data_IF_611896925873
#
_entry.id   IF_611896925873
#
_cell.length_a   1.000
_cell.length_b   1.000
_cell.length_c   1.000
_cell.angle_alpha   90.00
_cell.angle_beta   90.00
_cell.angle_gamma   90.00
#
_symmetry.space_group_name_H-M   'P 1'
#
loop_
_entity.id
_entity.type
_entity.pdbx_description
1 polymer ?
#
# COMPACT_ATOMS: atom_id res chain seq x y z
N UNK A 1 10.08 -92.96 -75.01
CA UNK A 1 11.24 -92.06 -75.20
C UNK A 1 10.30 -90.75 -74.83
N UNK A 2 10.41 -90.43 -73.69
CA UNK A 2 9.60 -89.12 -72.73
C UNK A 2 9.99 -87.89 -73.50
N UNK A 3 9.14 -86.98 -73.15
CA UNK A 3 9.50 -85.45 -72.95
C UNK A 3 7.90 -85.06 -72.26
N UNK A 4 8.56 -84.61 -71.19
CA UNK A 4 7.32 -83.75 -70.41
C UNK A 4 8.08 -82.74 -70.19
N UNK A 5 6.49 -82.15 -70.87
CA UNK A 5 6.84 -80.35 -70.50
C UNK A 5 6.53 -80.01 -69.62
N UNK A 6 6.93 -78.93 -68.43
CA UNK A 6 7.28 -78.03 -67.44
C UNK A 6 6.62 -77.13 -67.59
N UNK A 7 5.78 -76.97 -66.76
CA UNK A 7 4.83 -75.94 -66.31
C UNK A 7 5.31 -74.93 -65.34
N UNK A 8 5.91 -74.02 -65.65
CA UNK A 8 6.56 -72.67 -64.45
C UNK A 8 6.00 -71.73 -64.80
N UNK A 9 5.89 -70.84 -66.07
CA UNK A 9 6.06 -69.57 -66.81
C UNK A 9 4.56 -68.75 -66.45
N UNK A 10 4.04 -69.13 -65.87
CA UNK A 10 2.49 -68.51 -65.74
C UNK A 10 2.14 -68.07 -64.03
N UNK A 11 3.58 -68.13 -63.15
CA UNK A 11 3.16 -68.06 -62.21
C UNK A 11 3.11 -66.37 -61.29
N UNK A 12 4.79 -66.16 -62.84
CA UNK A 12 5.03 -64.70 -62.23
C UNK A 12 4.93 -63.60 -62.69
N UNK A 13 3.79 -63.70 -63.39
CA UNK A 13 2.49 -62.37 -64.07
C UNK A 13 1.84 -61.98 -63.45
N UNK A 14 0.98 -62.88 -62.43
CA UNK A 14 -0.12 -62.92 -61.30
C UNK A 14 0.70 -62.00 -59.90
N UNK A 15 1.88 -62.40 -60.19
CA UNK A 15 2.64 -61.63 -58.56
C UNK A 15 2.45 -60.21 -58.64
N UNK A 16 3.12 -59.69 -60.16
CA UNK A 16 3.30 -57.86 -60.61
C UNK A 16 2.26 -57.25 -60.23
N UNK A 17 0.67 -57.70 -60.59
CA UNK A 17 -0.65 -56.79 -60.36
C UNK A 17 -0.55 -56.58 -58.90
N UNK A 18 -0.69 -58.02 -57.98
CA UNK A 18 -1.33 -57.77 -56.71
C UNK A 18 -0.35 -56.88 -56.08
N UNK A 19 0.80 -56.54 -56.00
CA UNK A 19 1.85 -56.12 -56.08
C UNK A 19 1.85 -54.50 -56.17
N UNK A 20 1.01 -53.83 -56.91
CA UNK A 20 0.92 -52.67 -57.52
C UNK A 20 -0.26 -52.31 -56.51
N UNK A 21 -1.20 -52.97 -56.31
CA UNK A 21 -2.57 -52.93 -55.67
C UNK A 21 -2.20 -52.79 -54.01
N UNK A 22 -1.11 -53.46 -53.57
CA UNK A 22 -1.33 -53.56 -52.42
C UNK A 22 -0.26 -51.93 -52.19
N UNK A 23 0.98 -51.94 -52.97
CA UNK A 23 1.26 -50.12 -52.99
C UNK A 23 0.60 -48.99 -52.89
N UNK A 24 -0.53 -49.50 -53.94
CA UNK A 24 -1.93 -47.89 -54.00
C UNK A 24 -2.50 -48.05 -52.68
N UNK A 25 -2.66 -49.04 -52.06
CA UNK A 25 -3.52 -49.50 -51.45
C UNK A 25 -2.97 -48.87 -49.61
N UNK A 26 -1.72 -49.35 -49.67
CA UNK A 26 -0.71 -48.61 -48.64
C UNK A 26 -0.51 -46.80 -48.61
N UNK A 27 -0.67 -46.46 -49.84
CA UNK A 27 -0.33 -45.21 -50.15
C UNK A 27 -1.39 -44.53 -49.79
N UNK A 28 -2.83 -44.92 -49.87
CA UNK A 28 -4.27 -44.43 -49.73
C UNK A 28 -4.04 -44.38 -47.92
N UNK A 29 -3.93 -45.76 -47.40
CA UNK A 29 -4.04 -45.68 -45.95
C UNK A 29 -3.23 -44.62 -45.57
N UNK A 30 -1.93 -44.34 -45.80
CA UNK A 30 -1.06 -43.27 -45.18
C UNK A 30 -1.45 -41.66 -45.84
N UNK A 31 -2.32 -41.77 -47.08
CA UNK A 31 -2.41 -40.46 -47.14
C UNK A 31 -3.78 -40.22 -46.28
N UNK A 32 -4.52 -41.08 -45.99
CA UNK A 32 -5.72 -40.94 -45.25
C UNK A 32 -5.37 -40.51 -43.84
N UNK A 33 -4.27 -41.37 -42.60
CA UNK A 33 -3.68 -40.66 -41.73
C UNK A 33 -3.30 -39.92 -41.64
N UNK A 34 -2.29 -39.50 -42.66
CA UNK A 34 -1.43 -37.88 -43.19
C UNK A 34 -2.71 -36.81 -42.95
N UNK A 35 -3.34 -36.87 -43.20
CA UNK A 35 -4.63 -35.91 -43.33
C UNK A 35 -5.12 -36.08 -42.37
N UNK A 36 -5.83 -37.02 -41.94
CA UNK A 36 -6.24 -37.46 -40.27
C UNK A 36 -5.17 -36.67 -39.20
N UNK A 37 -3.96 -36.69 -38.89
CA UNK A 37 -2.78 -36.31 -38.11
C UNK A 37 -3.04 -34.65 -38.44
N UNK A 38 -2.84 -33.95 -39.48
CA UNK A 38 -3.34 -32.54 -40.22
C UNK A 38 -4.15 -31.93 -39.29
N UNK A 39 -5.05 -32.99 -39.92
CA UNK A 39 -7.05 -31.95 -39.24
C UNK A 39 -6.54 -31.85 -37.59
N UNK A 40 -6.50 -33.02 -36.63
CA UNK A 40 -6.17 -33.21 -35.72
C UNK A 40 -4.87 -31.67 -34.71
N UNK A 41 -4.04 -31.82 -35.49
CA UNK A 41 -2.99 -30.86 -35.13
C UNK A 41 -3.58 -29.45 -35.60
N UNK A 42 -4.65 -29.24 -36.35
CA UNK A 42 -4.99 -27.67 -36.60
C UNK A 42 -6.02 -27.68 -35.74
N UNK A 43 -6.96 -28.92 -35.03
CA UNK A 43 -7.49 -28.58 -34.40
C UNK A 43 -7.22 -28.66 -32.78
N UNK A 44 -5.79 -28.96 -32.25
CA UNK A 44 -5.45 -28.55 -31.21
C UNK A 44 -4.73 -27.14 -31.11
N UNK A 45 -4.43 -26.73 -32.09
CA UNK A 45 -3.79 -25.06 -32.44
C UNK A 45 -5.37 -23.92 -31.85
N UNK A 46 -6.02 -24.36 -32.78
CA UNK A 46 -7.27 -23.52 -32.40
C UNK A 46 -8.04 -23.62 -31.33
N UNK A 47 -8.09 -25.23 -30.36
CA UNK A 47 -8.24 -25.17 -29.16
C UNK A 47 -7.16 -24.43 -28.22
N UNK A 48 -5.98 -24.26 -28.69
CA UNK A 48 -4.91 -23.75 -27.62
C UNK A 48 -4.91 -22.42 -27.61
N UNK A 49 -5.41 -21.66 -29.19
CA UNK A 49 -5.54 -19.97 -29.18
C UNK A 49 -7.11 -19.64 -28.53
N UNK A 50 -8.03 -20.91 -28.62
CA UNK A 50 -9.26 -20.41 -28.26
C UNK A 50 -9.32 -20.11 -26.39
N UNK A 51 -8.24 -21.06 -25.77
CA UNK A 51 -7.77 -21.22 -24.77
C UNK A 51 -7.19 -19.71 -24.15
N UNK A 52 -6.12 -19.27 -24.85
CA UNK A 52 -5.55 -18.28 -24.46
C UNK A 52 -5.83 -16.79 -24.24
N UNK A 53 -6.92 -17.09 -25.95
CA UNK A 53 -7.85 -15.26 -26.18
C UNK A 53 -7.95 -14.86 -24.95
N UNK A 54 -8.84 -15.70 -24.07
CA UNK A 54 -10.06 -14.97 -22.93
C UNK A 54 -8.94 -14.72 -21.80
N UNK A 55 -8.09 -15.79 -21.58
CA UNK A 55 -6.78 -15.38 -20.60
C UNK A 55 -6.48 -14.26 -20.91
N UNK A 56 -5.60 -13.72 -21.77
CA UNK A 56 -4.90 -12.50 -22.41
C UNK A 56 -5.74 -11.31 -21.99
N UNK A 57 -7.38 -11.40 -23.04
CA UNK A 57 -7.96 -10.19 -22.55
C UNK A 57 -8.60 -9.96 -20.75
N UNK A 58 -8.53 -10.67 -20.14
CA UNK A 58 -8.33 -10.77 -18.71
C UNK A 58 -7.47 -10.08 -17.92
N UNK A 59 -6.66 -10.47 -18.48
CA UNK A 59 -4.89 -10.10 -18.03
C UNK A 59 -4.64 -8.57 -18.74
N UNK A 60 -5.77 -8.02 -19.61
CA UNK A 60 -5.38 -6.53 -20.01
C UNK A 60 -6.50 -5.81 -18.93
N UNK A 61 -7.49 -6.37 -19.08
CA UNK A 61 -8.80 -6.02 -18.06
C UNK A 61 -8.02 -5.95 -16.35
N UNK A 62 -7.43 -6.44 -15.92
CA UNK A 62 -6.58 -6.37 -14.71
C UNK A 62 -5.64 -5.42 -14.62
N UNK A 63 -5.08 -5.20 -15.66
CA UNK A 63 -3.71 -4.26 -15.95
C UNK A 63 -4.57 -2.85 -15.99
N UNK A 64 -5.95 -3.06 -16.68
CA UNK A 64 -6.92 -1.35 -16.26
C UNK A 64 -7.51 -1.30 -15.12
N UNK A 65 -7.72 -2.19 -14.52
CA UNK A 65 -8.04 -2.12 -12.78
C UNK A 65 -6.63 -1.34 -12.18
N UNK A 66 -5.66 -2.16 -12.23
CA UNK A 66 -4.81 -1.56 -11.72
C UNK A 66 -4.61 -0.76 -12.04
N UNK A 67 -4.84 0.15 -13.01
CA UNK A 67 -3.93 1.61 -13.38
C UNK A 67 -5.31 2.58 -12.59
N UNK A 68 -6.28 1.83 -13.28
CA UNK A 68 -7.21 2.19 -12.41
C UNK A 68 -6.75 2.85 -10.53
N UNK A 69 -6.98 1.78 -10.02
CA UNK A 69 -6.91 1.76 -8.71
C UNK A 69 -5.50 3.00 -8.32
N UNK A 70 -4.27 2.98 -9.10
CA UNK A 70 -2.92 4.00 -8.99
C UNK A 70 -3.50 5.27 -9.68
N UNK A 71 -4.48 5.36 -10.47
CA UNK A 71 -4.89 6.75 -10.71
C UNK A 71 -5.57 7.49 -9.67
N UNK A 72 -6.78 6.97 -8.93
CA UNK A 72 -7.63 7.27 -8.49
C UNK A 72 -6.47 7.08 -6.68
N UNK A 73 -5.46 6.85 -6.69
CA UNK A 73 -4.51 7.06 -5.80
C UNK A 73 -3.74 8.87 -5.68
N UNK A 74 -3.45 8.46 -7.03
CA UNK A 74 -2.97 9.73 -7.26
C UNK A 74 -3.76 11.07 -7.09
N UNK A 75 -4.79 10.85 -7.59
CA UNK A 75 -6.02 12.50 -7.49
C UNK A 75 -6.54 12.39 -6.04
N UNK A 76 -6.64 11.33 -5.34
CA UNK A 76 -6.86 11.69 -3.62
C UNK A 76 -5.82 11.87 -2.63
N UNK A 77 -4.61 12.09 -2.94
CA UNK A 77 -3.25 12.63 -2.46
C UNK A 77 -3.75 13.66 -1.99
N UNK A 78 -4.64 14.57 -2.82
CA UNK A 78 -5.04 16.18 -2.52
C UNK A 78 -6.33 15.85 -1.99
N UNK A 79 -7.27 15.81 -1.99
CA UNK A 79 -8.63 15.96 -1.76
C UNK A 79 -8.89 14.50 -0.74
N UNK A 80 -10.48 14.64 -0.37
CA UNK A 80 -10.97 13.75 0.31
C UNK A 80 -11.89 12.58 -0.38
N UNK A 81 -11.73 11.14 -0.20
CA UNK A 81 -12.38 10.29 -1.26
C UNK A 81 -14.03 10.55 -1.38
N UNK A 82 -14.12 10.90 -0.68
CA UNK A 82 -16.23 11.75 -1.11
C UNK A 82 -16.05 12.44 -2.53
N UNK A 83 -15.27 12.79 -3.38
CA UNK A 83 -15.48 13.19 -4.04
C UNK A 83 -15.42 12.29 -5.49
N UNK A 84 -14.51 11.10 -5.44
CA UNK A 84 -14.24 9.99 -6.73
C UNK A 84 -15.48 9.69 -7.29
N UNK A 85 -16.58 9.76 -7.03
CA UNK A 85 -17.49 9.15 -7.93
C UNK A 85 -18.49 10.40 -8.50
N UNK A 86 -17.81 11.55 -8.23
CA UNK A 86 -17.98 12.50 -9.11
C UNK A 86 -17.10 12.21 -10.45
N UNK A 87 -15.90 11.91 -10.51
CA UNK A 87 -15.36 11.53 -11.64
C UNK A 87 -15.70 11.25 -12.74
N UNK A 88 -16.73 9.58 -11.78
CA UNK A 88 -17.05 8.82 -12.83
C UNK A 88 -18.60 9.42 -13.73
N UNK A 89 -19.46 10.74 -13.41
CA UNK A 89 -20.22 11.28 -14.40
C UNK A 89 -19.25 11.99 -14.64
N UNK A 90 -18.09 12.83 -15.04
CA UNK A 90 -17.44 13.62 -15.94
C UNK A 90 -17.41 14.99 -15.18
N UNK A 91 -17.92 14.75 -13.90
CA UNK A 91 -17.55 15.92 -12.65
C UNK A 91 -18.94 16.73 -12.54
N UNK A 92 -20.05 16.23 -12.52
CA UNK A 92 -21.62 16.69 -12.29
C UNK A 92 -21.69 16.15 -11.12
N UNK A 93 -21.57 17.09 -9.67
CA UNK A 93 -22.12 16.37 -8.62
C UNK A 93 -23.88 15.86 -8.81
N UNK A 94 -24.00 14.49 -8.08
CA UNK A 94 -25.46 14.09 -8.50
C UNK A 94 -25.88 13.81 -9.61
N UNK A 95 -24.87 14.01 -10.32
CA UNK A 95 -25.60 12.75 -11.72
C UNK A 95 -25.56 10.67 -11.67
N UNK A 96 -26.23 10.27 -11.68
CA UNK A 96 -26.39 9.13 -11.68
C UNK A 96 -25.38 8.48 -12.09
N UNK A 97 -24.67 7.73 -12.01
CA UNK A 97 -23.75 6.41 -12.59
C UNK A 97 -24.52 5.25 -13.06
N UNK A 98 -23.97 5.59 -14.53
CA UNK A 98 -25.00 4.68 -15.56
C UNK A 98 -23.90 3.38 -15.80
N UNK A 99 -22.94 3.35 -15.16
CA UNK A 99 -22.23 1.69 -16.37
C UNK A 99 -22.47 0.72 -15.60
N UNK A 100 -22.86 0.15 -16.44
CA UNK A 100 -23.12 -1.43 -16.59
C UNK A 100 -22.07 -2.33 -17.41
N UNK A 101 -21.47 -3.53 -16.50
CA UNK A 101 -20.31 -4.14 -16.99
C UNK A 101 -21.22 -5.20 -18.10
N UNK A 102 -22.14 -5.73 -17.88
CA UNK A 102 -22.97 -6.15 -18.65
C UNK A 102 -23.07 -5.84 -20.30
N UNK A 103 -23.38 -4.26 -20.24
CA UNK A 103 -23.85 -3.67 -21.78
C UNK A 103 -22.65 -2.98 -22.30
N UNK A 104 -21.29 -3.14 -21.82
CA UNK A 104 -20.57 -2.51 -22.75
C UNK A 104 -19.82 -3.43 -23.38
N UNK A 105 -19.56 -2.91 -24.51
CA UNK A 105 -18.78 -3.82 -25.73
C UNK A 105 -18.21 -2.98 -26.84
N UNK A 106 -16.92 -3.37 -27.21
CA UNK A 106 -15.71 -3.06 -27.89
C UNK A 106 -16.61 -2.52 -29.10
N UNK A 107 -16.04 -1.40 -29.64
CA UNK A 107 -16.31 -0.60 -31.05
C UNK A 107 -15.60 -0.51 -31.83
N UNK A 108 -15.16 -1.57 -32.87
CA UNK A 108 -14.05 -1.30 -34.09
C UNK A 108 -14.69 -0.43 -35.39
N UNK A 109 -13.61 0.04 -35.81
CA UNK A 109 -13.18 0.50 -37.41
C UNK A 109 -14.00 -0.10 -38.68
N UNK A 110 -13.77 0.13 -39.66
CA UNK A 110 -14.01 -1.45 -40.47
C UNK A 110 -12.95 -1.42 -40.96
N UNK A 111 -12.18 -0.88 -40.44
CA UNK A 111 -10.53 -2.25 -40.68
C UNK A 111 -10.27 -3.10 -39.90
N UNK A 112 -10.68 -3.17 -38.55
CA UNK A 112 -11.19 -4.07 -37.48
C UNK A 112 -10.85 -3.32 -35.72
N UNK A 113 -9.65 -2.18 -36.76
CA UNK A 113 -9.05 -1.84 -35.50
C UNK A 113 -10.48 -1.28 -33.79
N UNK A 114 -9.49 -1.48 -32.83
CA UNK A 114 -10.40 -0.74 -31.87
C UNK A 114 -10.42 0.74 -31.95
N UNK A 115 -11.52 1.58 -31.50
CA UNK A 115 -11.85 2.59 -31.85
C UNK A 115 -12.64 3.30 -30.27
N UNK A 116 -12.62 2.26 -29.65
CA UNK A 116 -12.95 2.91 -28.19
C UNK A 116 -14.16 1.84 -27.68
N UNK A 117 -15.40 2.17 -26.38
CA UNK A 117 -16.31 1.26 -25.85
C UNK A 117 -17.81 1.57 -26.44
N UNK A 118 -18.89 1.03 -26.33
CA UNK A 118 -20.14 1.71 -25.98
C UNK A 118 -20.60 1.07 -25.07
N UNK A 119 -22.10 1.55 -24.50
CA UNK A 119 -22.55 0.96 -23.60
C UNK A 119 -22.16 1.27 -21.80
N UNK A 120 -21.59 1.98 -21.92
CA UNK A 120 -21.48 3.15 -20.50
C UNK A 120 -21.68 4.62 -20.26
N UNK A 121 -23.54 4.57 -21.12
CA UNK A 121 -24.16 6.03 -21.15
C UNK A 121 -23.10 7.35 -21.19
N UNK A 122 -23.62 8.12 -19.75
CA UNK A 122 -23.05 9.66 -19.27
C UNK A 122 -21.48 8.99 -18.87
N UNK A 123 -21.38 7.97 -18.42
CA UNK A 123 -19.97 7.80 -17.49
C UNK A 123 -18.51 8.12 -18.46
N UNK A 124 -17.56 9.04 -17.75
CA UNK A 124 -16.64 8.96 -17.94
C UNK A 124 -15.52 7.84 -17.42
N UNK A 125 -14.62 6.99 -18.82
CA UNK A 125 -13.61 5.90 -18.32
C UNK A 125 -12.82 7.15 -17.04
N UNK A 126 -12.65 6.33 -16.18
CA UNK A 126 -11.12 6.97 -15.65
C UNK A 126 -10.00 6.37 -15.74
N UNK A 127 -9.77 5.83 -16.76
CA UNK A 127 -8.59 5.45 -17.85
C UNK A 127 -9.58 5.32 -18.84
N UNK A 128 -8.86 6.36 -19.70
CA UNK A 128 -9.56 6.08 -21.26
C UNK A 128 -8.44 5.02 -21.95
N UNK A 129 -8.96 5.01 -23.08
CA UNK A 129 -8.54 3.47 -23.48
C UNK A 129 -7.02 3.76 -24.01
N UNK A 130 -6.53 2.79 -23.69
CA UNK A 130 -5.11 2.42 -23.45
C UNK A 130 -4.76 1.13 -24.37
N UNK A 131 -3.25 1.11 -24.69
CA UNK A 131 -2.79 -0.29 -25.77
C UNK A 131 -1.76 -0.72 -24.78
N UNK A 132 -1.75 -1.98 -24.56
CA UNK A 132 -0.89 -2.94 -24.05
C UNK A 132 -0.49 -3.81 -24.91
N UNK A 133 0.78 -3.84 -25.64
CA UNK A 133 1.55 -4.95 -26.35
C UNK A 133 0.39 -5.01 -27.47
N UNK A 134 -0.02 -6.12 -27.26
CA UNK A 134 -1.20 -6.78 -28.91
C UNK A 134 -2.59 -6.21 -28.51
N UNK A 135 -3.01 -5.57 -27.22
CA UNK A 135 -4.34 -5.43 -26.98
C UNK A 135 -4.26 -4.44 -26.33
N UNK A 136 -5.45 -3.95 -25.43
CA UNK A 136 -6.32 -2.46 -24.98
C UNK A 136 -6.79 -2.63 -23.62
N UNK A 137 -6.69 -1.38 -22.69
CA UNK A 137 -7.33 -2.11 -21.60
C UNK A 137 -8.47 -0.42 -21.52
N UNK A 138 -9.19 -0.47 -20.70
CA UNK A 138 -9.98 1.19 -20.35
C UNK A 138 -10.59 0.36 -19.15
N UNK A 139 -10.45 1.07 -18.18
CA UNK A 139 -11.25 1.62 -16.47
C UNK A 139 -12.26 2.45 -16.30
N UNK A 140 -13.47 2.26 -15.72
CA UNK A 140 -14.31 2.54 -15.22
C UNK A 140 -14.92 2.35 -13.85
N UNK A 141 -15.47 3.22 -13.11
CA UNK A 141 -15.64 3.30 -11.58
C UNK A 141 -17.26 3.09 -11.20
N UNK A 142 -17.90 2.75 -10.18
CA UNK A 142 -18.93 3.33 -9.62
C UNK A 142 -19.33 3.14 -8.32
N UNK A 143 -20.11 3.35 -7.42
CA UNK A 143 -20.01 2.75 -6.15
C UNK A 143 -20.33 1.58 -5.51
N UNK A 144 -20.32 1.15 -4.44
CA UNK A 144 -19.96 -0.03 -4.32
C UNK A 144 -21.70 -0.38 -3.93
N UNK A 145 -21.96 -2.02 -3.32
CA UNK A 145 -23.13 -2.51 -3.71
C UNK A 145 -24.10 -2.45 -2.59
N UNK A 146 -23.46 -1.58 -1.04
CA UNK A 146 -24.22 -1.34 0.01
C UNK A 146 -25.04 0.02 -0.41
N UNK A 147 -24.06 0.76 -0.75
CA UNK A 147 -25.22 2.44 -0.78
C UNK A 147 -26.09 2.30 -2.40
N UNK A 148 -25.43 1.49 -3.29
CA UNK A 148 -25.61 1.26 -4.49
C UNK A 148 -25.34 2.00 -5.67
N UNK A 149 -24.93 0.87 -6.60
CA UNK A 149 -23.82 1.41 -7.61
C UNK A 149 -24.10 2.60 -8.27
N UNK A 150 -25.39 3.32 -8.60
CA UNK A 150 -25.91 4.57 -9.57
C UNK A 150 -25.80 5.53 -8.83
N UNK A 151 -25.39 5.45 -7.75
CA UNK A 151 -25.70 6.80 -6.51
C UNK A 151 -24.06 7.47 -6.69
N UNK A 152 -24.24 8.41 -6.28
CA UNK A 152 -22.38 9.41 -6.14
C UNK A 152 -22.38 9.82 -4.76
N UNK A 153 -23.04 9.01 -3.59
CA UNK A 153 -22.61 9.33 -2.82
C UNK A 153 -21.89 8.22 -1.77
N UNK A 154 -20.74 8.49 -1.08
CA UNK A 154 -19.99 7.42 -0.84
C UNK A 154 -19.50 7.91 0.93
N UNK A 155 -20.21 6.54 1.42
CA UNK A 155 -20.38 7.14 3.53
C UNK A 155 -19.74 5.56 3.90
N UNK A 156 -19.21 5.06 2.97
CA UNK A 156 -18.12 3.78 3.63
C UNK A 156 -16.49 3.41 3.28
N UNK A 157 -16.44 4.08 2.51
CA UNK A 157 -15.10 4.58 1.42
C UNK A 157 -14.69 3.33 0.77
N UNK A 158 -15.79 2.96 0.13
CA UNK A 158 -15.57 1.57 -0.70
C UNK A 158 -16.40 1.92 -1.95
N UNK A 159 -15.53 2.08 -3.36
CA UNK A 159 -16.04 1.97 -4.86
C UNK A 159 -15.55 0.64 -5.52
N UNK A 160 -16.57 0.67 -6.66
CA UNK A 160 -16.26 -0.86 -7.56
C UNK A 160 -15.44 -0.27 -8.84
N UNK A 161 -14.45 -0.53 -8.72
CA UNK A 161 -13.21 -0.76 -10.28
C UNK A 161 -14.01 -1.53 -11.67
N UNK A 162 -14.24 -1.01 -12.76
CA UNK A 162 -13.97 -2.23 -13.20
C UNK A 162 -12.91 -1.95 -14.64
N UNK A 163 -12.26 -2.75 -15.20
CA UNK A 163 -11.00 -2.87 -15.87
C UNK A 163 -11.93 -3.89 -16.94
N UNK A 164 -11.55 -3.32 -18.34
CA UNK A 164 -11.85 -3.67 -19.45
C UNK A 164 -11.20 -3.85 -20.53
N UNK A 165 -11.00 -5.20 -20.95
CA UNK A 165 -9.54 -5.90 -21.59
C UNK A 165 -10.55 -5.82 -22.71
N UNK A 166 -9.54 -5.82 -24.20
CA UNK A 166 -9.15 -6.36 -25.54
C UNK A 166 -8.27 -6.62 -25.92
N UNK A 167 -7.90 -8.21 -26.32
CA UNK A 167 -7.18 -9.21 -26.89
C UNK A 167 -7.35 -8.90 -28.26
N UNK A 168 -6.13 -9.76 -28.81
CA UNK A 168 -6.20 -10.30 -30.03
C UNK A 168 -7.69 -10.98 -30.41
N UNK A 169 -7.52 -10.89 -31.82
CA UNK A 169 -8.87 -11.36 -31.79
C UNK A 169 -10.15 -10.98 -31.83
N UNK A 170 -10.08 -9.85 -31.42
CA UNK A 170 -11.70 -9.30 -30.78
C UNK A 170 -11.99 -9.89 -29.78
N UNK A 171 -11.00 -10.92 -28.84
CA UNK A 171 -11.87 -11.51 -27.66
C UNK A 171 -11.47 -10.33 -26.57
N UNK A 172 -12.74 -10.17 -25.46
CA UNK A 172 -13.08 -9.33 -24.80
C UNK A 172 -13.32 -9.97 -23.00
N UNK A 173 -13.06 -9.46 -22.07
CA UNK A 173 -13.30 -9.30 -20.57
C UNK A 173 -13.74 -8.17 -19.97
N UNK A 174 -14.30 -8.14 -18.94
CA UNK A 174 -14.63 -7.53 -17.71
C UNK A 174 -14.74 -7.96 -16.36
N UNK A 175 -13.34 -7.25 -15.68
CA UNK A 175 -13.18 -7.40 -14.50
C UNK A 175 -13.72 -6.61 -13.16
N UNK A 176 -14.12 -7.05 -12.32
CA UNK A 176 -14.94 -6.00 -11.34
C UNK A 176 -13.99 -6.04 -10.01
N UNK A 177 -13.98 -4.94 -9.27
CA UNK A 177 -13.19 -4.94 -7.81
C UNK A 177 -14.02 -4.37 -6.85
N UNK A 178 -14.11 -4.62 -6.28
CA UNK A 178 -14.74 -3.32 -4.76
C UNK A 178 -12.87 -3.48 -4.18
N UNK A 179 -13.25 -1.68 -4.50
CA UNK A 179 -11.90 -1.45 -3.68
C UNK A 179 -12.31 -0.49 -1.84
N UNK A 180 -11.26 -0.42 -1.22
CA UNK A 180 -11.68 0.15 -0.70
C UNK A 180 -10.93 0.91 0.27
N UNK A 181 -10.38 1.98 1.14
CA UNK A 181 -9.69 2.79 2.18
C UNK A 181 -8.91 1.66 3.10
N UNK A 182 -8.24 1.31 3.30
CA UNK A 182 -7.11 0.76 4.27
C UNK A 182 -6.32 1.55 5.35
N UNK A 183 -6.28 2.21 5.90
CA UNK A 183 -5.75 3.08 6.83
C UNK A 183 -4.11 1.71 6.85
N UNK A 184 -3.10 2.05 6.71
CA UNK A 184 -1.97 1.37 7.12
C UNK A 184 -1.45 1.27 8.65
N UNK A 185 -1.79 2.86 9.29
CA UNK A 185 -2.17 3.14 10.94
C UNK A 185 -3.32 3.03 11.51
N UNK A 186 -3.18 2.17 12.69
CA UNK A 186 -3.78 1.96 13.48
C UNK A 186 -4.39 3.06 13.87
N UNK A 187 -5.34 2.94 14.56
CA UNK A 187 -5.85 4.73 15.59
C UNK A 187 -4.72 5.42 15.81
N UNK A 188 -4.23 6.30 15.85
CA UNK A 188 -2.97 6.86 16.71
C UNK A 188 -3.10 7.16 18.07
N UNK A 189 -1.63 6.81 18.65
CA UNK A 189 -2.41 6.79 20.11
C UNK A 189 -1.47 8.08 20.74
N UNK A 190 -2.49 8.30 21.63
CA UNK A 190 -3.03 10.02 22.37
C UNK A 190 -1.65 10.59 22.50
N UNK A 191 -0.83 11.00 22.19
CA UNK A 191 0.67 11.25 23.13
C UNK A 191 1.64 12.05 22.03
N UNK A 192 2.03 13.15 22.55
CA UNK A 192 3.65 13.97 21.63
C UNK A 192 4.31 12.80 21.33
N UNK A 193 4.59 12.05 22.47
CA UNK A 193 5.86 10.98 22.24
C UNK A 193 5.51 10.10 22.27
N UNK A 194 5.63 8.62 21.97
CA UNK A 194 5.44 7.13 22.10
C UNK A 194 6.07 6.17 22.14
N UNK A 195 6.87 5.53 23.19
CA UNK A 195 7.92 4.79 23.00
C UNK A 195 6.93 3.29 23.59
N UNK A 196 7.40 2.45 22.30
CA UNK A 196 7.31 1.09 22.93
C UNK A 196 8.50 0.01 23.76
N UNK A 197 7.73 -1.28 23.78
CA UNK A 197 9.02 -1.70 24.73
C UNK A 197 8.74 -1.74 26.08
N UNK A 198 9.43 -2.29 26.95
CA UNK A 198 8.93 -2.56 28.59
C UNK A 198 10.37 -2.02 29.47
N UNK A 199 11.20 -1.31 28.64
CA UNK A 199 12.13 -0.47 29.33
C UNK A 199 12.54 0.73 28.62
N UNK A 200 11.97 1.74 28.18
CA UNK A 200 12.38 2.71 26.94
C UNK A 200 13.66 3.75 28.20
N UNK A 201 14.35 3.76 26.98
CA UNK A 201 15.64 4.98 27.28
C UNK A 201 15.21 6.29 26.82
N UNK A 202 14.42 7.04 27.69
CA UNK A 202 13.81 8.44 27.66
C UNK A 202 14.82 9.35 28.22
N UNK A 203 15.16 10.44 27.29
CA UNK A 203 15.72 11.76 27.92
C UNK A 203 15.63 12.96 27.36
N UNK A 204 14.65 13.67 27.45
CA UNK A 204 14.00 15.17 27.75
C UNK A 204 14.74 15.78 27.56
N UNK A 205 16.15 15.91 28.07
CA UNK A 205 16.95 16.89 27.69
C UNK A 205 17.12 18.11 28.73
N UNK A 206 18.06 18.92 28.99
CA UNK A 206 18.10 19.70 30.29
C UNK A 206 18.05 20.80 29.98
N UNK A 207 17.56 21.43 28.82
CA UNK A 207 17.14 22.97 28.15
C UNK A 207 16.32 23.65 29.30
N UNK A 208 15.49 24.83 29.75
CA UNK A 208 14.41 24.78 30.22
C UNK A 208 13.51 26.16 29.29
N UNK A 209 13.75 25.73 28.43
CA UNK A 209 13.41 26.49 27.29
C UNK A 209 12.78 25.12 26.21
N UNK A 210 13.38 23.82 26.99
CA UNK A 210 12.48 22.71 26.21
C UNK A 210 10.85 23.03 26.22
N UNK A 211 9.79 22.50 25.61
CA UNK A 211 8.23 22.34 26.34
C UNK A 211 8.15 20.87 25.36
N UNK A 212 7.33 20.53 26.61
CA UNK A 212 6.53 18.95 26.11
C UNK A 212 4.88 19.08 26.27
N UNK A 213 4.38 19.12 25.35
CA UNK A 213 3.09 19.37 25.25
C UNK A 213 2.07 18.34 25.01
N UNK A 214 0.98 17.86 26.03
CA UNK A 214 0.16 16.90 25.22
C UNK A 214 -1.35 17.33 25.46
N UNK A 215 -1.31 18.72 25.37
CA UNK A 215 -2.48 19.57 25.19
C UNK A 215 -2.54 19.15 23.76
N UNK A 216 -4.04 19.11 23.34
CA UNK A 216 -4.23 19.39 21.64
C UNK A 216 -4.30 20.15 21.33
N UNK A 217 -2.97 20.07 20.35
CA UNK A 217 -2.58 21.77 19.97
C UNK A 217 -1.86 22.55 20.39
N UNK A 218 -1.95 22.03 21.50
CA UNK A 218 -0.98 23.57 22.31
C UNK A 218 -2.79 23.87 22.97
N UNK A 219 -3.99 23.51 22.74
CA UNK A 219 -5.05 24.78 23.45
C UNK A 219 -5.53 24.02 24.46
N UNK A 220 -5.40 25.05 25.45
CA UNK A 220 -5.72 25.54 27.13
C UNK A 220 -6.89 25.33 27.00
N UNK A 221 -7.91 23.91 28.00
CA UNK A 221 -8.98 23.52 28.09
C UNK A 221 -9.46 22.71 26.87
N UNK A 222 -8.91 22.43 26.42
CA UNK A 222 -9.31 20.98 25.21
C UNK A 222 -8.85 19.89 26.14
N UNK A 223 -9.61 18.59 24.98
CA UNK A 223 -8.95 17.48 25.41
C UNK A 223 -7.23 17.26 25.69
N UNK A 224 -6.56 16.91 26.61
CA UNK A 224 -5.81 17.01 26.91
C UNK A 224 -4.96 15.22 27.01
N UNK A 225 -4.16 14.94 26.73
CA UNK A 225 -2.77 13.89 26.39
C UNK A 225 -1.72 13.98 27.03
N UNK A 226 -1.17 12.51 27.69
CA UNK A 226 0.18 12.48 27.95
C UNK A 226 1.42 13.13 27.13
N UNK A 227 1.85 13.42 27.66
CA UNK A 227 3.24 14.45 26.63
C UNK A 227 4.04 13.06 26.13
N UNK A 228 4.32 12.19 27.11
CA UNK A 228 5.08 10.92 26.93
C UNK A 228 4.03 9.55 26.91
N UNK A 229 3.82 8.57 25.96
CA UNK A 229 2.80 7.87 26.37
C UNK A 229 3.84 6.47 26.32
N UNK A 230 3.54 5.27 27.25
CA UNK A 230 4.58 4.45 26.91
C UNK A 230 3.62 2.96 27.22
N UNK A 231 3.79 1.96 27.14
CA UNK A 231 3.24 0.50 27.48
C UNK A 231 3.67 -0.24 28.59
N UNK A 232 2.91 -0.21 29.59
CA UNK A 232 3.14 -0.87 30.72
C UNK A 232 3.87 0.30 31.94
N UNK A 233 3.26 -0.21 33.50
CA UNK A 233 4.20 0.36 34.67
C UNK A 233 5.48 0.04 34.68
N UNK A 234 5.99 -0.73 34.16
CA UNK A 234 7.25 -0.83 34.35
C UNK A 234 8.37 0.26 33.22
N UNK A 235 7.69 0.20 31.57
CA UNK A 235 8.32 1.34 31.05
C UNK A 235 7.93 2.65 31.25
N UNK A 236 6.53 2.87 31.50
CA UNK A 236 6.41 4.34 32.36
C UNK A 236 7.25 5.08 33.58
N UNK A 237 7.91 4.21 34.30
CA UNK A 237 8.86 4.22 35.47
C UNK A 237 10.26 4.31 34.66
N UNK A 238 10.09 3.95 33.86
CA UNK A 238 11.49 3.70 32.99
C UNK A 238 11.81 5.06 32.61
N UNK A 239 10.92 5.80 31.72
CA UNK A 239 10.67 7.11 31.24
C UNK A 239 10.66 8.21 32.60
N UNK A 240 9.98 7.61 33.36
CA UNK A 240 10.36 8.89 34.41
C UNK A 240 11.50 9.26 34.86
N UNK A 241 12.42 8.02 34.69
CA UNK A 241 14.29 8.61 34.97
C UNK A 241 14.72 9.25 34.07
N UNK A 242 13.84 9.57 33.39
CA UNK A 242 14.80 10.17 31.87
C UNK A 242 14.08 11.79 32.17
N UNK A 243 13.26 11.89 32.74
CA UNK A 243 12.74 13.26 32.86
C UNK A 243 12.83 14.34 33.25
N UNK A 244 13.86 15.18 33.14
CA UNK A 244 14.40 16.15 33.66
C UNK A 244 13.64 17.08 33.79
N UNK A 245 13.66 17.84 35.15
CA UNK A 245 13.19 18.94 35.90
C UNK A 245 13.14 20.37 34.94
N UNK A 246 14.02 20.40 34.50
CA UNK A 246 14.17 21.93 33.36
C UNK A 246 13.24 22.25 32.25
N UNK A 247 12.94 20.88 31.54
CA UNK A 247 12.18 21.59 30.26
C UNK A 247 10.52 21.47 30.87
N UNK A 248 9.95 22.46 29.95
CA UNK A 248 8.48 22.71 30.51
C UNK A 248 7.55 21.59 30.17
N UNK A 249 6.44 20.78 30.97
CA UNK A 249 5.48 19.59 30.49
C UNK A 249 4.38 20.75 31.14
N UNK A 250 3.48 20.39 29.98
CA UNK A 250 2.08 20.88 29.95
C UNK A 250 1.39 20.07 29.48
N UNK A 251 0.35 19.52 30.03
CA UNK A 251 -0.47 18.42 29.85
C UNK A 251 -2.04 18.77 30.72
N UNK A 252 -3.16 19.95 30.36
CA UNK A 252 -4.21 20.08 30.99
C UNK A 252 -3.96 21.02 32.23
N UNK A 253 -4.29 20.14 33.63
CA UNK A 253 -3.72 21.11 35.08
C UNK A 253 -2.48 20.46 34.60
N UNK A 254 -2.05 19.42 34.60
CA UNK A 254 -0.49 19.31 35.21
C UNK A 254 0.69 19.62 34.07
N UNK A 255 1.46 19.75 35.37
CA UNK A 255 3.13 20.29 34.73
C UNK A 255 4.31 19.29 35.31
N UNK A 256 4.04 18.26 35.82
CA UNK A 256 5.50 17.58 36.40
C UNK A 256 5.26 16.18 35.94
N UNK A 257 6.06 15.38 35.97
CA UNK A 257 6.67 14.19 35.34
C UNK A 257 5.52 13.10 35.37
N UNK A 258 5.27 13.17 36.73
CA UNK A 258 4.22 12.11 37.22
C UNK A 258 2.83 11.72 36.33
N UNK A 259 2.39 12.82 35.79
CA UNK A 259 0.89 13.21 35.29
C UNK A 259 1.43 13.59 33.65
N UNK A 260 2.01 13.17 33.26
CA UNK A 260 2.17 13.96 31.84
C UNK A 260 3.36 12.91 30.93
N UNK A 261 3.58 11.97 31.55
CA UNK A 261 3.94 10.45 31.86
C UNK A 261 3.30 9.13 31.94
N UNK A 262 2.86 8.93 30.58
CA UNK A 262 1.91 7.69 31.27
C UNK A 262 2.07 6.11 30.59
N UNK A 263 1.40 5.18 31.41
CA UNK A 263 0.96 3.80 31.06
C UNK A 263 -0.27 4.15 29.93
N UNK A 264 -0.06 4.27 28.88
CA UNK A 264 -1.40 3.75 27.88
C UNK A 264 -2.18 2.65 27.87
N UNK A 265 -2.02 1.62 28.21
CA UNK A 265 -2.91 0.75 28.81
C UNK A 265 -3.54 0.37 30.28
N UNK A 266 -3.20 1.21 31.16
CA UNK A 266 -3.92 2.06 32.16
C UNK A 266 -5.45 2.12 31.47
N UNK A 267 -6.23 1.74 32.53
CA UNK A 267 -7.70 2.37 32.43
C UNK A 267 -8.02 3.00 33.53
N UNK A 268 -8.72 3.88 33.59
CA UNK A 268 -8.68 4.85 32.57
C UNK A 268 -7.20 5.33 32.06
N UNK A 269 -7.01 6.25 30.89
CA UNK A 269 -5.73 6.46 30.13
C UNK A 269 -5.49 7.98 31.37
N UNK A 270 -4.43 8.61 31.78
CA UNK A 270 -3.99 9.85 32.88
C UNK A 270 -4.45 11.06 31.88
N UNK A 271 -5.93 11.71 31.91
CA UNK A 271 -6.01 12.66 30.64
C UNK A 271 -6.73 12.86 30.24
N UNK A 272 -6.87 11.92 29.41
CA UNK A 272 -8.05 11.30 28.40
C UNK A 272 -9.31 11.23 29.13
N UNK A 273 -10.16 12.23 27.89
CA UNK A 273 -11.48 12.68 28.82
C UNK A 273 -12.39 11.77 29.01
N UNK A 274 -12.60 10.76 27.69
CA UNK A 274 -13.15 9.42 27.70
C UNK A 274 -12.46 8.58 28.65
N UNK A 275 -13.47 8.07 29.92
CA UNK A 275 -12.97 6.71 30.65
C UNK A 275 -12.77 5.47 29.95
N UNK A 276 -13.51 5.28 29.17
CA UNK A 276 -13.41 3.88 28.12
C UNK A 276 -12.40 3.53 27.00
N UNK A 277 -11.78 4.78 26.93
CA UNK A 277 -10.99 4.51 25.95
C UNK A 277 -9.77 3.97 26.00
N UNK A 278 -9.25 3.14 24.96
CA UNK A 278 -8.15 2.19 25.25
C UNK A 278 -7.54 2.11 24.10
N UNK A 279 -5.91 2.19 24.07
CA UNK A 279 -4.95 2.12 23.68
C UNK A 279 -5.45 0.63 22.09
N UNK A 280 -5.62 0.93 21.29
CA UNK A 280 -5.31 -0.08 19.67
C UNK A 280 -4.59 -0.74 20.01
N UNK A 281 -4.93 -2.17 20.36
CA UNK A 281 -4.13 -3.49 20.65
C UNK A 281 -3.15 -3.88 19.68
N UNK A 282 -3.05 -3.30 18.73
CA UNK A 282 -2.31 -3.16 17.10
C UNK A 282 -0.98 -3.03 17.78
N UNK A 283 -0.66 -1.68 18.87
CA UNK A 283 0.64 -0.73 19.04
C UNK A 283 0.92 -2.00 20.09
N UNK A 284 0.25 -3.14 20.25
CA UNK A 284 1.17 -3.92 21.12
C UNK A 284 1.47 -5.29 20.68
N UNK A 285 1.67 -5.29 19.63
CA UNK A 285 2.31 -6.18 18.41
C UNK A 285 3.39 -6.04 17.43
N UNK A 286 4.48 -6.56 17.95
CA UNK A 286 5.57 -6.23 17.10
C UNK A 286 5.09 -7.24 16.07
N UNK A 287 4.67 -7.61 15.19
CA UNK A 287 4.48 -8.20 13.93
C UNK A 287 3.83 -7.71 13.23
N UNK A 288 2.99 -7.10 13.95
CA UNK A 288 1.92 -5.82 13.39
C UNK A 288 2.27 -4.52 12.82
N UNK A 289 3.51 -3.66 14.13
CA UNK A 289 4.13 -2.92 13.42
C UNK A 289 5.31 -3.23 12.34
N UNK A 290 5.86 -4.42 12.30
CA UNK A 290 6.62 -4.66 11.07
C UNK A 290 5.68 -4.23 9.87
N UNK A 291 4.41 -5.30 10.23
CA UNK A 291 3.56 -5.50 8.60
C UNK A 291 3.54 -3.79 8.52
N UNK A 292 2.96 -3.21 9.50
CA UNK A 292 2.89 -1.67 9.26
C UNK A 292 3.86 -1.21 7.96
N UNK A 293 5.02 -1.11 8.76
CA UNK A 293 6.46 -0.55 8.23
C UNK A 293 6.93 -1.26 6.94
N UNK A 294 6.63 -2.40 5.89
CA UNK A 294 6.63 -2.79 5.46
C UNK A 294 5.90 -2.36 4.34
N UNK A 295 4.16 -1.78 4.70
CA UNK A 295 3.52 -1.50 4.06
C UNK A 295 3.70 -0.06 3.60
N UNK A 296 3.87 0.60 4.95
CA UNK A 296 4.36 2.35 4.55
C UNK A 296 5.45 1.90 3.24
N UNK A 297 6.44 1.31 3.52
CA UNK A 297 7.81 1.04 2.53
C UNK A 297 7.02 0.81 1.57
N UNK A 298 5.93 0.11 1.16
CA UNK A 298 5.74 -0.01 -0.31
C UNK A 298 5.12 0.97 -0.94
N UNK A 299 4.58 1.94 -0.17
CA UNK A 299 3.30 3.13 -0.90
C UNK A 299 4.17 4.38 -0.75
N UNK A 300 5.46 4.44 0.05
CA UNK A 300 6.22 5.53 0.11
C UNK A 300 5.76 6.37 -0.81
N UNK A 301 6.55 7.72 -0.79
CA UNK A 301 6.19 9.02 -2.18
C UNK A 301 7.32 8.90 -2.29
N UNK A 302 8.67 9.15 -1.49
CA UNK A 302 9.77 9.54 -1.28
C UNK A 302 10.49 7.93 -0.31
N UNK A 303 11.14 7.52 -1.21
CA UNK A 303 12.27 6.53 -0.33
C UNK A 303 14.01 7.45 -0.10
N UNK A 304 14.41 7.52 1.07
CA UNK A 304 16.02 8.12 1.36
C UNK A 304 16.69 7.09 1.68
N UNK A 305 17.41 6.90 1.34
CA UNK A 305 18.37 5.83 1.21
C UNK A 305 19.67 5.94 1.75
N UNK A 306 20.16 5.01 2.20
CA UNK A 306 20.90 5.63 3.66
C UNK A 306 22.63 5.81 2.96
N UNK A 307 23.63 6.13 4.64
CA UNK A 307 24.82 6.60 4.52
C UNK A 307 24.76 7.97 4.73
N UNK A 308 25.27 8.79 5.63
CA UNK A 308 26.28 10.32 5.80
C UNK A 308 25.99 11.35 5.42
N UNK A 309 25.40 12.12 5.96
CA UNK A 309 24.89 13.49 5.74
C UNK A 309 24.17 13.79 4.71
N UNK A 310 22.79 13.03 4.88
CA UNK A 310 21.76 13.81 4.24
C UNK A 310 21.17 14.89 5.00
N UNK A 311 21.78 15.87 4.36
CA UNK A 311 20.77 17.31 4.07
C UNK A 311 19.49 16.90 3.58
N UNK A 312 18.22 17.02 3.65
CA UNK A 312 17.47 17.31 2.69
C UNK A 312 17.36 18.37 1.89
N UNK A 313 18.23 17.84 1.01
CA UNK A 313 17.64 18.17 -0.92
C UNK A 313 18.31 16.93 -1.12
N UNK A 314 18.57 15.62 -1.01
CA UNK A 314 18.63 14.52 -1.61
C UNK A 314 17.15 13.53 -1.58
N UNK A 315 16.49 13.81 -0.77
CA UNK A 315 14.78 13.22 -0.77
C UNK A 315 13.98 14.55 -1.17
N UNK A 316 13.58 14.55 -2.38
CA UNK A 316 13.19 15.50 -3.15
C UNK A 316 11.60 15.80 -3.34
N UNK A 317 10.89 15.88 -2.27
CA UNK A 317 9.73 16.36 -2.22
C UNK A 317 8.96 17.53 -1.55
N UNK A 318 7.98 17.86 -2.20
CA UNK A 318 6.85 19.12 -1.78
C UNK A 318 7.19 19.06 0.16
N UNK A 319 7.73 20.13 0.17
CA UNK A 319 7.74 20.54 1.85
C UNK A 319 5.97 21.13 2.42
N UNK A 320 5.43 20.97 1.58
CA UNK A 320 3.87 21.39 2.23
C UNK A 320 3.20 20.51 2.12
N UNK A 321 3.08 19.21 1.73
CA UNK A 321 1.92 18.24 1.44
C UNK A 321 1.82 17.55 2.71
N UNK A 322 0.40 17.73 3.63
CA UNK A 322 0.44 17.19 5.32
C UNK A 322 0.25 15.40 4.99
N UNK A 323 -0.57 15.02 3.55
CA UNK A 323 -0.07 13.46 3.83
C UNK A 323 0.83 12.85 2.70
N UNK A 324 2.36 13.20 2.94
CA UNK A 324 3.06 12.80 1.75
C UNK A 324 3.89 11.95 2.81
N UNK A 325 4.36 10.60 2.29
CA UNK A 325 5.11 9.77 3.04
C UNK A 325 6.48 9.89 2.61
N UNK A 326 7.27 10.21 3.54
CA UNK A 326 8.92 9.78 3.41
C UNK A 326 9.44 8.23 4.38
N UNK A 327 10.06 7.61 3.68
CA UNK A 327 10.47 6.45 4.16
C UNK A 327 12.42 6.47 3.80
N UNK A 328 12.42 6.82 5.17
CA UNK A 328 14.09 6.41 5.59
C UNK A 328 14.44 4.88 5.68
N UNK A 329 15.01 4.34 5.00
CA UNK A 329 15.40 2.73 4.84
C UNK A 329 16.99 2.28 5.28
N UNK A 330 16.95 2.28 6.86
CA UNK A 330 18.36 2.31 8.04
C UNK A 330 18.03 3.53 8.39
N UNK A 331 19.70 4.63 8.60
CA UNK A 331 20.03 5.85 9.35
C UNK A 331 19.11 7.34 8.82
N UNK A 332 18.95 8.15 9.23
CA UNK A 332 18.41 9.04 8.96
C UNK A 332 18.77 10.40 9.22
N UNK A 333 19.47 11.56 8.95
CA UNK A 333 19.58 12.74 9.07
C UNK A 333 18.81 13.42 8.70
N UNK A 334 18.02 14.80 9.56
CA UNK A 334 17.49 15.63 9.44
C UNK A 334 18.09 17.05 9.95
N UNK A 335 18.72 17.95 9.53
CA UNK A 335 19.73 18.93 9.11
C UNK A 335 19.91 20.13 8.79
N UNK A 336 18.20 20.47 8.22
CA UNK A 336 18.14 21.86 7.34
C UNK A 336 16.97 22.78 8.28
N UNK A 337 16.63 23.76 8.98
CA UNK A 337 16.12 24.92 9.10
C UNK A 337 14.98 24.72 7.80
N UNK A 338 13.93 24.27 7.81
CA UNK A 338 12.94 24.14 6.67
C UNK A 338 11.70 23.40 7.73
N UNK A 339 10.58 23.74 7.11
CA UNK A 339 9.78 23.45 7.55
C UNK A 339 9.10 21.63 6.92
N UNK A 340 8.63 20.79 7.49
CA UNK A 340 8.00 19.43 6.84
C UNK A 340 7.17 19.18 7.58
N UNK A 341 6.22 18.21 6.59
CA UNK A 341 4.88 18.23 7.06
C UNK A 341 4.82 16.19 6.04
N UNK A 342 3.97 15.98 7.19
CA UNK A 342 3.50 14.40 6.74
C UNK A 342 3.93 13.08 7.45
N UNK A 343 4.23 12.16 6.64
CA UNK A 343 4.15 10.86 7.58
C UNK A 343 5.71 10.65 7.24
N UNK A 344 6.82 10.57 8.42
CA UNK A 344 8.52 10.03 8.41
C UNK A 344 8.29 8.78 8.90
N UNK A 345 8.75 7.97 8.06
CA UNK A 345 8.83 6.33 8.51
C UNK A 345 10.69 6.09 9.03
N UNK A 346 11.44 5.57 9.55
CA UNK A 346 12.59 5.13 9.36
C UNK A 346 13.15 4.03 10.55
N UNK A 347 13.56 3.14 9.52
CA UNK A 347 14.01 1.87 10.10
C UNK A 347 15.12 1.84 11.23
N UNK A 348 15.70 2.78 11.01
CA UNK A 348 17.00 2.84 11.84
C UNK A 348 17.35 4.11 12.91
N UNK A 349 18.46 4.38 12.75
CA UNK A 349 18.20 5.88 14.09
C UNK A 349 18.04 7.12 13.21
N UNK A 350 17.22 7.88 13.66
CA UNK A 350 16.48 8.84 13.16
C UNK A 350 17.48 10.17 13.87
N UNK A 351 18.34 11.16 13.37
CA UNK A 351 19.10 12.16 14.26
C UNK A 351 18.27 13.47 13.82
N UNK A 352 17.43 14.20 14.34
CA UNK A 352 17.22 15.31 14.16
C UNK A 352 18.11 16.68 14.31
N UNK A 353 17.82 17.97 13.61
CA UNK A 353 18.71 19.14 14.10
C UNK A 353 17.56 19.38 15.06
N UNK A 354 18.13 20.29 15.80
CA UNK A 354 17.25 20.80 17.35
C UNK A 354 16.81 22.07 16.21
N UNK A 355 16.89 22.82 14.80
CA UNK A 355 16.00 23.90 14.52
C UNK A 355 15.06 23.39 13.22
N UNK A 356 14.58 21.96 12.97
CA UNK A 356 13.92 21.37 11.88
C UNK A 356 12.13 21.30 12.61
N UNK A 357 11.11 22.04 11.89
CA UNK A 357 9.98 22.49 12.52
C UNK A 357 9.63 20.75 11.38
N UNK A 358 8.53 20.11 12.45
CA UNK A 358 7.88 19.08 11.93
C UNK A 358 6.66 18.94 12.28
N UNK A 359 5.56 18.86 11.58
CA UNK A 359 3.64 18.93 11.58
C UNK A 359 3.36 17.45 10.95
N UNK A 360 3.55 16.44 11.87
CA UNK A 360 2.48 15.22 11.30
C UNK A 360 3.11 14.30 12.14
N UNK A 361 2.99 12.87 11.17
CA UNK A 361 3.64 11.76 12.11
C UNK A 361 5.56 11.61 12.35
N UNK A 362 6.02 11.17 13.28
CA UNK A 362 7.24 10.50 12.77
C UNK A 362 7.30 9.13 13.58
N UNK A 363 7.60 8.13 12.52
CA UNK A 363 7.92 6.66 12.81
C UNK A 363 9.02 6.13 13.26
N UNK A 364 10.01 5.95 14.02
CA UNK A 364 11.15 5.39 14.23
C UNK A 364 10.98 4.35 14.70
N UNK A 365 10.49 3.09 13.88
CA UNK A 365 10.53 1.63 14.05
C UNK A 365 11.61 0.92 13.12
N UNK A 366 12.15 0.13 14.12
CA UNK A 366 12.69 -0.93 13.49
C UNK A 366 14.17 -0.59 14.10
N UNK A 367 15.37 -0.08 14.36
CA UNK A 367 16.28 0.51 15.47
C UNK A 367 15.93 1.01 16.62
N UNK A 368 14.74 1.28 16.37
CA UNK A 368 13.87 2.46 17.31
C UNK A 368 14.88 3.57 17.81
N UNK A 369 15.61 4.25 17.36
CA UNK A 369 16.14 5.41 17.95
C UNK A 369 16.83 6.40 17.31
N UNK A 370 15.76 7.57 18.12
CA UNK A 370 15.25 9.10 17.65
C UNK A 370 16.64 10.23 18.55
N UNK A 371 17.18 10.58 18.02
CA UNK A 371 18.13 11.85 18.47
C UNK A 371 17.85 12.99 18.07
N UNK A 372 17.95 14.12 18.66
CA UNK A 372 18.13 15.46 18.46
C UNK A 372 18.85 15.92 19.11
N UNK A 373 19.99 16.63 18.17
CA UNK A 373 21.34 17.20 18.44
C UNK A 373 21.00 18.42 18.41
N UNK A 374 22.04 19.40 18.98
CA UNK A 374 22.68 20.39 18.73
C UNK A 374 21.41 21.67 19.60
N UNK A 375 21.40 22.93 19.46
CA UNK A 375 20.67 24.26 20.47
C UNK A 375 20.06 24.74 19.09
N UNK A 376 19.00 24.94 19.27
CA UNK A 376 17.58 25.29 18.13
C UNK A 376 16.44 25.49 18.66
N UNK A 377 15.32 25.96 18.04
CA UNK A 377 13.96 26.33 18.26
C UNK A 377 12.83 25.41 17.35
N UNK A 378 13.14 24.66 17.25
CA UNK A 378 12.41 23.67 16.18
C UNK A 378 11.20 22.96 17.08
N UNK A 379 10.15 22.90 16.74
CA UNK A 379 9.16 22.47 17.11
C UNK A 379 8.56 21.04 16.36
N UNK A 380 8.12 20.05 16.40
CA UNK A 380 7.53 18.82 16.18
C UNK A 380 6.34 19.07 16.80
N UNK A 381 5.08 19.17 15.60
CA UNK A 381 3.65 18.73 15.92
C UNK A 381 3.01 17.69 15.42
N UNK A 382 2.41 16.59 16.47
CA UNK A 382 1.52 15.73 16.23
C UNK A 382 2.22 14.74 17.42
N UNK A 383 3.23 13.63 16.01
CA UNK A 383 3.40 12.32 17.22
C UNK A 383 4.51 12.35 16.56
N UNK A 384 5.64 11.24 17.90
CA UNK A 384 6.79 10.76 17.40
C UNK A 384 6.54 9.32 18.10
N UNK A 385 6.83 8.35 17.10
CA UNK A 385 6.49 7.08 18.01
C UNK A 385 7.80 6.14 17.55
N UNK A 386 8.70 5.71 18.51
CA UNK A 386 9.90 4.60 18.71
C UNK A 386 9.64 3.66 18.82
N UNK A 387 9.41 2.53 18.44
CA UNK A 387 9.94 1.29 18.87
C UNK A 387 10.69 0.43 18.05
N UNK A 388 12.00 -0.38 18.83
CA UNK A 388 12.87 -1.28 18.50
C UNK A 388 12.15 -2.45 17.84
N UNK A 389 11.98 -2.90 16.90
CA UNK A 389 12.18 -4.34 16.96
C UNK A 389 12.70 -5.08 15.79
N UNK A 390 13.89 -4.62 15.55
CA UNK A 390 14.98 -4.80 15.25
C UNK A 390 15.60 -6.80 15.46
N UNK A 391 14.92 -7.05 16.87
CA UNK A 391 15.51 -7.89 17.35
C UNK A 391 17.02 -7.51 17.94
N UNK A 392 17.47 -8.88 18.59
CA UNK A 392 18.64 -9.01 19.19
C UNK A 392 20.09 -8.77 18.40
N UNK A 393 20.33 -8.81 17.09
CA UNK A 393 21.26 -8.30 16.40
C UNK A 393 21.12 -6.56 15.85
N UNK A 394 20.22 -5.88 16.57
CA UNK A 394 20.03 -4.91 16.47
C UNK A 394 20.31 -4.26 15.21
N UNK A 395 20.01 -4.91 13.72
CA UNK A 395 19.62 -4.63 12.72
C UNK A 395 18.26 -5.19 11.98
N UNK A 396 17.46 -4.15 11.58
CA UNK A 396 15.97 -4.35 11.11
C UNK A 396 16.42 -4.82 9.65
N UNK A 397 15.29 -5.86 9.72
CA UNK A 397 15.02 -6.79 8.25
C UNK A 397 15.94 -7.83 8.31
N UNK A 398 15.82 -8.46 9.04
CA UNK A 398 16.78 -9.75 9.48
C UNK A 398 15.52 -10.95 9.78
N UNK A 399 15.62 -11.84 9.82
CA UNK A 399 15.47 -12.96 10.56
C UNK A 399 14.79 -12.69 11.81
N UNK A 400 15.63 -12.29 13.27
CA UNK A 400 15.24 -12.00 14.14
C UNK A 400 14.45 -11.01 15.01
N UNK A 401 13.85 -10.16 13.60
CA UNK A 401 13.07 -9.08 13.89
C UNK A 401 11.50 -9.72 14.81
N UNK A 402 11.55 -8.85 15.99
CA UNK A 402 10.09 -9.02 16.68
C UNK A 402 10.59 -10.32 17.83
N UNK A 403 12.01 -10.65 18.14
CA UNK A 403 12.61 -11.71 18.67
C UNK A 403 13.17 -10.75 20.24
N UNK A 404 13.10 -9.68 20.10
CA UNK A 404 13.39 -8.97 21.45
C UNK A 404 12.69 -8.90 22.38
N UNK A 405 13.18 -9.13 23.82
CA UNK A 405 12.77 -8.15 25.16
C UNK A 405 11.69 -8.72 25.63
N UNK A 406 10.62 -7.98 25.85
CA UNK A 406 9.29 -8.73 26.44
C UNK A 406 8.11 -8.22 24.82
N UNK A 407 7.12 -8.94 24.73
CA UNK A 407 6.36 -8.73 23.40
C UNK A 407 7.19 -8.55 21.76
N UNK A 408 8.52 -9.01 22.16
CA UNK A 408 8.94 -8.63 20.80
C UNK A 408 9.56 -7.01 20.48
N UNK A 409 9.68 -6.63 21.38
CA UNK A 409 9.99 -5.29 21.35
C UNK A 409 11.40 -5.29 22.46
N UNK A 410 12.53 -4.44 21.54
CA UNK A 410 13.90 -3.95 22.24
C UNK A 410 13.62 -2.86 23.41
N UNK A 411 14.88 -2.14 22.97
CA UNK A 411 15.10 -1.04 24.10
C UNK A 411 15.00 0.34 23.08
N UNK A 412 13.30 1.17 23.09
CA UNK A 412 12.98 2.14 22.55
C UNK A 412 14.24 3.17 22.56
N UNK A 413 15.12 4.44 21.91
CA UNK A 413 15.87 5.64 22.49
C UNK A 413 15.32 6.30 22.32
N UNK A 414 14.85 7.33 22.96
CA UNK A 414 14.54 8.99 22.73
C UNK A 414 15.15 9.91 23.14
N UNK A 415 16.20 10.71 22.77
CA UNK A 415 16.90 10.80 23.50
C UNK A 415 16.90 13.19 22.61
N UNK A 416 17.00 14.06 23.50
CA UNK A 416 16.89 15.10 23.32
C UNK A 416 17.80 15.71 24.11
N UNK A 417 19.16 15.82 24.28
CA UNK A 417 20.46 16.06 25.11
C UNK A 417 20.82 17.69 24.20
N UNK A 418 20.07 18.04 23.29
CA UNK A 418 20.52 19.51 22.87
C UNK A 418 20.32 20.45 23.63
N UNK A 419 20.47 21.97 23.61
CA UNK A 419 20.15 22.76 24.07
C UNK A 419 18.94 23.67 23.06
N UNK A 420 18.61 24.89 23.54
CA UNK A 420 17.78 25.45 22.79
C UNK A 420 16.43 25.16 23.84
N UNK A 421 15.04 25.66 22.59
CA UNK A 421 13.96 25.87 22.97
C UNK A 421 12.97 25.25 22.20
N UNK A 422 13.16 23.54 21.68
CA UNK A 422 13.28 23.23 20.77
C UNK A 422 11.69 22.24 21.42
N UNK A 423 10.37 21.79 21.30
CA UNK A 423 9.73 21.03 21.89
C UNK A 423 8.71 19.67 20.76
N UNK A 424 7.95 19.42 21.46
CA UNK A 424 7.05 18.21 20.87
C UNK A 424 5.70 18.70 21.33
N UNK A 425 4.68 18.97 20.59
CA UNK A 425 3.30 18.61 20.98
C UNK A 425 2.33 18.08 20.04
N UNK A 426 1.72 17.46 21.31
CA UNK A 426 0.60 16.90 20.47
C UNK A 426 -0.60 17.79 19.97
N UNK A 427 -1.23 17.05 18.40
CA UNK A 427 -2.26 17.44 18.27
C UNK A 427 -2.50 16.56 16.87
N UNK A 428 -3.91 16.03 17.37
CA UNK A 428 -5.13 15.54 16.92
C UNK A 428 -5.23 15.62 15.23
N UNK A 429 -6.07 17.29 15.26
CA UNK A 429 -5.99 17.15 13.70
C UNK A 429 -4.93 16.88 13.06
N UNK A 430 -3.52 17.44 13.09
CA UNK A 430 -2.33 17.09 12.84
C UNK A 430 -2.06 15.75 12.31
N UNK A 431 -2.55 14.61 13.23
CA UNK A 431 -2.33 12.98 13.35
C UNK A 431 -3.56 12.71 12.27
N UNK A 432 -4.72 12.99 12.19
CA UNK A 432 -5.16 12.66 11.61
C UNK A 432 -5.46 12.87 10.01
N UNK A 433 -5.07 14.16 9.47
CA UNK A 433 -4.54 14.24 7.96
C UNK A 433 -3.19 13.38 7.25
N UNK A 434 -2.31 13.73 8.58
CA UNK A 434 -0.64 12.92 8.35
C UNK A 434 -0.86 11.79 8.33
N UNK A 435 -1.91 10.97 8.86
CA UNK A 435 -1.73 9.30 9.27
C UNK A 435 -2.89 8.42 8.04
N UNK A 436 -3.08 9.51 7.19
CA UNK A 436 -4.55 8.68 6.18
C UNK A 436 -2.95 8.61 5.18
N UNK A 437 -2.44 7.67 5.22
CA UNK A 437 -1.94 7.23 4.10
C UNK A 437 -2.77 6.09 3.65
N UNK A 438 -3.57 6.50 2.77
CA UNK A 438 -4.37 5.14 1.62
C UNK A 438 -4.34 4.62 0.39
N UNK A 439 -3.30 3.54 0.75
CA UNK A 439 -3.97 2.44 -0.72
C UNK A 439 -4.92 2.03 -0.83
N UNK A 440 -5.35 1.97 -1.63
CA UNK A 440 -6.96 1.13 -2.76
C UNK A 440 -6.40 -0.33 -1.94
N UNK A 441 -6.96 -1.23 -1.61
CA UNK A 441 -6.96 -2.23 -1.30
C UNK A 441 -8.24 -3.00 -2.30
N UNK A 442 -7.23 -3.79 -2.65
CA UNK A 442 -8.88 -5.01 -3.39
C UNK A 442 -9.52 -5.73 -2.56
N UNK A 443 -11.08 -5.47 -2.19
CA UNK A 443 -11.82 -6.25 -1.01
C UNK A 443 -12.36 -7.47 -1.59
N UNK A 444 -12.80 -6.96 -2.76
CA UNK A 444 -13.30 -8.55 -3.43
C UNK A 444 -13.28 -8.36 -4.74
N UNK A 445 -13.04 -9.37 -5.85
CA UNK A 445 -13.35 -9.73 -7.03
C UNK A 445 -13.70 -10.70 -7.65
N UNK A 446 -14.01 -10.12 -9.14
CA UNK A 446 -15.04 -10.90 -9.84
C UNK A 446 -14.82 -10.75 -11.26
N UNK A 447 -15.08 -12.09 -12.15
CA UNK A 447 -14.72 -11.76 -13.50
C UNK A 447 -16.36 -12.23 -14.09
N UNK A 448 -16.73 -11.05 -15.16
CA UNK A 448 -18.11 -11.42 -15.55
C UNK A 448 -18.08 -12.08 -16.94
#
# INVERSE_FOLDING_TARGET
MIQREHPEQHAERAQDGSALVMAVFVLALLTAMGTALLFLSQNEVKMGEASIRPKKAFYYAEAGLEHARRALWQVNRAEDFADDLTLATGGTPGDPIGFDPDTITPVYDSFGNLIGFSGYDNDTPLISLRTLDDGWYAAFMSNDHGEGRTNSVDTDNRIILYGVGVGPDQSFEVVEAVIGIQPFLPEMPPSAIFMLGPTPDFQSGTSKKKAYIGDDCGVAGGDYYPAVGTIGSAAEAAAELGANSNPSWNTGPYSTSDDVIADMTASPIPGHSDPTYSLNSEWTDCQTMKDMVEGLRAVADVTCADSTLLSMPSCPADVSNPKHIYFGDGDLTVSRNTNHYGLLVVTGELTFGAAVDFEGVILVIGEGVFTMNGAGNGVIVGSVIVADIAGPDGVYGTSDDCTGGDGGFGVAVYNENGGGNSGSVYCSTVLNVSAQAEPYKILQFRQH
#
